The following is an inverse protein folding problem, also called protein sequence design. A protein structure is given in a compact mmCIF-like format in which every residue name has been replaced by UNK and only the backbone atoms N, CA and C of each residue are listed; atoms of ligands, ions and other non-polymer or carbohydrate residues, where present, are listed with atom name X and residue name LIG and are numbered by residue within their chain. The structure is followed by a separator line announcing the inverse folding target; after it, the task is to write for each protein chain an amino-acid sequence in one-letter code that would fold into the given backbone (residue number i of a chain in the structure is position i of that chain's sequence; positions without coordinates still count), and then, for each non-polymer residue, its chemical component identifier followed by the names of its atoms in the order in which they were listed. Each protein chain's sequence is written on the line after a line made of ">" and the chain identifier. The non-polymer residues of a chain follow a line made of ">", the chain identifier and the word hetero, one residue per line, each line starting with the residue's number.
data_IF_501251512362
#
_entry.id   IF_501251512362
#
_cell.length_a   1.000
_cell.length_b   1.000
_cell.length_c   1.000
_cell.angle_alpha   90.00
_cell.angle_beta   90.00
_cell.angle_gamma   90.00
#
_symmetry.space_group_name_H-M   'P 1'
#
loop_
_entity.id
_entity.type
_entity.pdbx_description
1 polymer ?
#
# COMPACT_ATOMS: atom_id res chain seq x y z
N UNK A 1 -4.48 -10.73 -10.57
CA UNK A 1 -4.18 -10.70 -8.94
C UNK A 1 -3.92 -12.18 -8.41
N UNK A 2 -3.99 -13.18 -9.31
CA UNK A 2 -3.66 -14.82 -9.15
C UNK A 2 -2.49 -14.83 -9.16
N UNK A 3 -1.23 -13.95 -9.80
CA UNK A 3 0.25 -14.13 -9.38
C UNK A 3 0.64 -13.95 -8.01
N UNK A 4 0.00 -12.80 -7.44
CA UNK A 4 0.26 -11.71 -6.57
C UNK A 4 0.29 -12.98 -5.09
N UNK A 5 -1.04 -13.84 -5.51
CA UNK A 5 -0.79 -15.43 -4.54
C UNK A 5 0.09 -16.24 -4.45
N UNK A 6 0.42 -16.19 -5.51
CA UNK A 6 1.63 -17.58 -5.80
C UNK A 6 2.93 -17.15 -5.50
N UNK A 7 3.01 -15.74 -5.81
CA UNK A 7 4.10 -15.24 -5.52
C UNK A 7 4.24 -14.86 -3.57
N UNK A 8 3.30 -14.50 -3.29
CA UNK A 8 3.50 -14.45 -2.05
C UNK A 8 3.64 -15.71 -1.48
N UNK A 9 3.00 -16.61 -1.91
CA UNK A 9 2.82 -18.67 -1.06
C UNK A 9 4.98 -19.52 -1.40
N UNK A 10 5.28 -18.40 -2.22
CA UNK A 10 6.28 -18.93 -2.60
C UNK A 10 7.62 -17.77 -1.64
N UNK A 11 7.47 -16.81 -1.43
CA UNK A 11 8.29 -15.64 -1.10
C UNK A 11 8.54 -15.90 0.02
N UNK A 12 6.85 -16.06 0.63
CA UNK A 12 6.85 -15.84 2.08
C UNK A 12 7.26 -14.61 2.92
N UNK A 13 6.51 -13.69 2.28
CA UNK A 13 7.10 -12.47 3.16
C UNK A 13 7.14 -11.98 4.44
N UNK A 14 7.80 -11.48 4.94
CA UNK A 14 7.57 -10.78 6.35
C UNK A 14 6.81 -9.68 6.24
N UNK A 15 6.96 -9.05 5.45
CA UNK A 15 6.13 -7.68 4.81
C UNK A 15 5.75 -7.61 3.49
N UNK A 16 4.80 -6.64 3.14
CA UNK A 16 4.67 -6.64 1.21
C UNK A 16 4.25 -5.21 1.45
N UNK A 17 4.86 -3.94 0.39
CA UNK A 17 4.26 -3.05 -0.09
C UNK A 17 3.77 -3.48 -1.64
N UNK A 18 2.69 -2.58 -1.66
CA UNK A 18 1.86 -3.14 -3.18
C UNK A 18 1.90 -1.92 -3.66
N UNK A 19 2.62 -1.37 -4.82
CA UNK A 19 2.39 -0.07 -5.66
C UNK A 19 1.09 -0.57 -6.87
N UNK A 20 0.01 0.69 -6.32
CA UNK A 20 -1.07 0.70 -7.49
C UNK A 20 -1.40 1.81 -8.02
N UNK A 21 -2.40 2.47 -8.66
CA UNK A 21 -3.08 3.51 -8.94
C UNK A 21 -4.54 3.30 -8.15
N UNK A 22 -4.55 4.79 -7.41
CA UNK A 22 -6.09 5.04 -6.44
C UNK A 22 -7.01 5.99 -7.31
N UNK A 23 -8.06 5.37 -7.80
CA UNK A 23 -8.82 5.84 -8.15
C UNK A 23 -9.52 7.30 -7.65
N UNK A 24 -8.92 8.64 -8.35
CA UNK A 24 -9.79 10.14 -7.35
C UNK A 24 -11.44 9.74 -7.70
N UNK A 25 -11.80 9.14 -8.47
CA UNK A 25 -13.60 9.13 -8.12
C UNK A 25 -14.13 8.12 -7.12
N UNK A 26 -13.46 7.60 -6.02
CA UNK A 26 -14.00 6.27 -5.77
C UNK A 26 -13.45 6.36 -4.65
N UNK A 27 -13.06 7.30 -3.79
CA UNK A 27 -12.49 7.73 -2.49
C UNK A 27 -13.03 8.68 -1.44
N UNK A 28 -13.28 8.54 -0.45
CA UNK A 28 -13.84 10.12 1.03
C UNK A 28 -12.51 9.90 1.88
N UNK A 29 -11.93 10.83 1.75
CA UNK A 29 -12.11 12.16 0.92
C UNK A 29 -11.46 11.67 -0.33
N UNK A 30 -11.67 12.52 -1.23
CA UNK A 30 -11.39 12.46 -2.75
C UNK A 30 -9.61 12.49 -2.41
N UNK A 31 -9.38 11.44 -3.25
CA UNK A 31 -7.38 11.42 -3.28
C UNK A 31 -7.62 12.66 -4.51
N UNK A 32 -6.41 13.63 -4.74
CA UNK A 32 -6.22 14.21 -5.62
C UNK A 32 -4.74 14.19 -6.71
N UNK A 33 -4.73 14.39 -8.02
CA UNK A 33 -3.83 13.70 -8.54
C UNK A 33 -2.94 15.45 -8.19
N UNK A 34 -1.65 15.22 -8.37
CA UNK A 34 -0.36 16.57 -8.08
C UNK A 34 -0.10 16.79 -6.37
N UNK A 35 -0.66 16.02 -5.43
CA UNK A 35 -0.36 15.85 -4.12
C UNK A 35 0.16 14.90 -3.35
N UNK A 36 1.22 14.36 -4.56
CA UNK A 36 1.97 13.08 -3.89
C UNK A 36 1.85 12.08 -3.57
N UNK A 37 2.47 11.37 -2.66
CA UNK A 37 1.89 9.75 -2.45
C UNK A 37 0.44 9.52 -1.89
N UNK A 38 -0.26 8.43 -1.95
CA UNK A 38 -1.60 7.92 -1.87
C UNK A 38 -1.17 7.10 -1.04
N UNK A 39 -1.91 6.92 0.30
CA UNK A 39 -1.67 5.58 1.09
C UNK A 39 -2.97 4.85 1.30
N UNK A 40 -3.19 3.60 0.97
CA UNK A 40 -4.44 2.98 1.44
C UNK A 40 -4.95 2.54 2.43
N UNK A 41 -5.46 3.34 3.63
CA UNK A 41 -5.87 3.00 5.13
C UNK A 41 -6.84 2.03 5.26
N UNK A 42 -8.11 1.71 4.40
CA UNK A 42 -9.10 1.25 4.10
C UNK A 42 -9.40 0.70 2.56
N UNK A 43 -9.83 -0.50 2.38
CA UNK A 43 -10.42 -1.27 1.22
C UNK A 43 -10.80 -2.43 1.39
N UNK A 44 -12.40 -2.46 1.12
CA UNK A 44 -13.13 -3.56 1.54
C UNK A 44 -12.76 -5.20 1.11
N UNK A 45 -11.46 -5.35 0.96
CA UNK A 45 -10.94 -6.60 0.26
C UNK A 45 -8.94 -6.48 1.01
N UNK A 46 -9.05 -5.77 1.38
CA UNK A 46 -7.78 -5.52 1.96
C UNK A 46 -7.55 -4.75 3.65
N UNK A 47 -7.19 -5.64 4.81
CA UNK A 47 -6.83 -4.89 5.42
C UNK A 47 -5.72 -4.77 6.30
N UNK A 48 -4.84 -3.46 6.01
CA UNK A 48 -3.74 -3.02 6.11
C UNK A 48 -3.04 -3.24 7.46
N UNK A 49 -1.66 -3.37 7.37
CA UNK A 49 -0.93 -3.89 8.63
C UNK A 49 -0.89 -2.74 9.37
N UNK A 50 -1.49 -2.84 10.88
CA UNK A 50 -1.49 -1.37 11.78
C UNK A 50 -0.21 -1.14 11.71
N UNK A 51 0.36 -1.53 12.30
CA UNK A 51 2.14 -1.33 12.53
C UNK A 51 2.73 -0.66 11.21
N UNK A 52 2.75 -1.56 10.31
CA UNK A 52 3.38 -0.90 8.71
C UNK A 52 2.79 0.21 8.67
N UNK A 53 1.13 -0.14 8.47
CA UNK A 53 0.85 1.90 8.19
C UNK A 53 1.30 2.61 8.64
N UNK A 54 0.82 2.77 10.53
CA UNK A 54 1.40 4.23 10.64
C UNK A 54 3.00 4.22 10.76
N UNK A 55 4.04 3.19 10.74
CA UNK A 55 5.46 3.57 10.59
C UNK A 55 5.68 4.23 9.26
N UNK A 56 5.01 3.91 8.63
CA UNK A 56 4.79 4.51 7.14
C UNK A 56 4.43 5.84 6.70
N UNK A 57 2.91 5.90 7.81
CA UNK A 57 2.97 7.45 7.54
C UNK A 57 3.37 8.43 8.44
N UNK A 58 4.00 7.85 9.49
CA UNK A 58 4.81 8.53 10.67
C UNK A 58 6.12 9.44 9.47
N UNK A 59 6.78 8.27 8.94
CA UNK A 59 8.04 8.45 7.67
C UNK A 59 7.59 9.28 7.03
N UNK A 60 6.96 9.24 6.17
CA UNK A 60 6.43 9.52 4.98
C UNK A 60 5.40 10.54 4.92
N UNK A 61 6.05 11.72 4.61
CA UNK A 61 4.90 13.26 4.99
C UNK A 61 5.15 14.31 4.02
N UNK A 62 4.05 14.67 3.35
CA UNK A 62 3.15 14.76 3.07
C UNK A 62 2.37 13.52 2.17
N UNK A 63 1.76 12.65 2.97
CA UNK A 63 0.52 11.65 2.09
C UNK A 63 -0.95 11.68 2.29
N UNK A 64 -1.04 11.41 0.90
CA UNK A 64 -2.99 11.21 0.99
C UNK A 64 -3.74 10.02 1.79
N UNK A 65 -4.58 10.27 2.53
CA UNK A 65 -5.44 8.54 2.74
C UNK A 65 -5.95 8.56 1.25
N UNK A 66 -6.31 7.16 1.04
CA UNK A 66 -7.36 6.26 0.45
C UNK A 66 -8.30 5.48 1.24
N UNK A 67 -9.12 5.75 1.17
CA UNK A 67 -10.50 4.79 1.35
C UNK A 67 -10.99 4.11 -0.08
N UNK A 68 -11.27 2.81 -0.03
CA UNK A 68 -11.32 2.12 -1.83
C UNK A 68 -12.13 1.24 -1.15
N UNK A 69 -12.54 0.60 -2.78
CA UNK A 69 -13.79 -0.66 -2.18
C UNK A 69 -13.34 -1.49 -3.48
N UNK A 70 -12.97 -1.76 -3.85
CA UNK A 70 -12.23 -2.69 -5.31
C UNK A 70 -10.65 -3.12 -4.72
N UNK A 71 -10.19 -3.30 -4.23
CA UNK A 71 -9.09 -3.75 -3.83
C UNK A 71 -7.38 -4.24 -4.67
N UNK A 72 -6.64 -4.33 -4.29
CA UNK A 72 -5.79 -4.53 -5.78
C UNK A 72 -4.84 -6.28 -5.29
N UNK A 73 -3.90 -6.29 -5.59
CA UNK A 73 -2.99 -7.43 -5.40
C UNK A 73 -3.05 -8.02 -3.95
N UNK A 74 -3.07 -6.42 -3.04
CA UNK A 74 -3.01 -6.80 -1.47
C UNK A 74 -4.44 -7.82 -0.94
N UNK A 75 -5.07 -7.32 -1.50
CA UNK A 75 -6.28 -8.56 -1.12
C UNK A 75 -5.82 -9.90 -1.21
N UNK A 76 -4.93 -10.65 -1.69
CA UNK A 76 -4.68 -11.97 -1.82
C UNK A 76 -3.26 -11.88 -1.01
N UNK A 77 -2.49 -10.50 -0.92
CA UNK A 77 -1.37 -11.16 0.07
C UNK A 77 -1.50 -11.32 1.54
N UNK A 78 -2.38 -10.33 1.68
CA UNK A 78 -2.45 -9.71 3.88
C UNK A 78 -3.10 -11.30 3.79
N UNK A 79 -3.57 -12.20 3.30
CA UNK A 79 -4.36 -13.32 3.61
C UNK A 79 -3.58 -14.65 3.66
N UNK A 80 -2.34 -14.34 2.59
CA UNK A 80 -1.68 -15.69 2.39
C UNK A 80 -1.19 -16.36 3.63
N UNK A 81 -0.87 -17.55 3.87
CA UNK A 81 -0.85 -17.99 4.76
C UNK A 81 -1.07 -17.72 6.36
N UNK A 82 0.09 -17.13 7.04
CA UNK A 82 -0.22 -17.05 8.62
C UNK A 82 -1.22 -15.25 8.46
N UNK A 83 -0.69 -14.97 7.65
CA UNK A 83 -1.11 -13.60 6.87
C UNK A 83 0.07 -12.56 6.81
N UNK A 84 0.37 -11.80 5.97
CA UNK A 84 1.46 -10.94 5.92
C UNK A 84 0.82 -9.73 6.35
N UNK A 85 1.51 -8.80 6.64
CA UNK A 85 1.43 -7.67 7.28
C UNK A 85 1.41 -6.34 5.53
N UNK A 86 0.72 -5.87 4.95
CA UNK A 86 0.56 -5.40 3.98
C UNK A 86 -0.22 -3.70 3.72
N UNK A 87 0.88 -3.17 3.06
CA UNK A 87 0.41 -1.42 2.17
C UNK A 87 0.19 -1.30 1.21
N UNK A 88 -0.79 -1.21 0.74
CA UNK A 88 -1.34 0.12 -0.51
C UNK A 88 -0.61 1.45 -0.65
N UNK A 89 0.37 1.43 -1.61
CA UNK A 89 0.67 2.31 -2.00
C UNK A 89 0.71 2.98 -3.51
N UNK A 90 0.59 4.17 -3.62
CA UNK A 90 0.11 4.65 -4.90
C UNK A 90 0.43 5.93 -5.22
N UNK A 91 -0.47 6.43 -6.50
CA UNK A 91 -0.60 7.76 -6.58
C UNK A 91 -2.16 8.05 -6.66
N UNK A 92 -2.73 9.02 -6.74
CA UNK A 92 -3.95 9.08 -7.31
C UNK A 92 -4.21 9.23 -9.04
N UNK A 93 -4.80 8.69 -9.58
CA UNK A 93 -4.74 8.47 -10.98
C UNK A 93 -6.69 8.75 -11.17
N UNK A 94 -7.53 9.84 -12.43
CA UNK A 94 -8.20 9.98 -12.96
C UNK A 94 -8.52 9.27 -13.98
N UNK A 95 -10.17 8.37 -14.18
CA UNK A 95 -10.36 6.98 -15.37
C UNK A 95 -9.13 6.39 -15.45
N UNK A 96 -9.24 5.69 -13.98
CA UNK A 96 -8.99 4.14 -13.65
C UNK A 96 -9.98 3.34 -14.30
N UNK A 97 -9.34 2.27 -15.03
CA UNK A 97 -9.84 1.26 -15.51
C UNK A 97 -10.72 1.35 -17.00
N UNK A 98 -10.58 2.79 -17.44
CA UNK A 98 -10.53 3.18 -19.30
C UNK A 98 -9.34 2.98 -19.72
N UNK A 99 -9.09 3.44 -20.96
CA UNK A 99 -8.60 3.79 -22.13
C UNK A 99 -7.47 4.93 -21.65
N UNK A 100 -7.90 5.89 -21.33
CA UNK A 100 -7.70 7.32 -20.67
C UNK A 100 -7.42 7.28 -19.43
N UNK A 101 -6.19 6.75 -19.11
CA UNK A 101 -5.70 7.48 -17.43
C UNK A 101 -5.11 8.69 -17.51
N UNK A 102 -4.75 9.10 -16.48
CA UNK A 102 -4.70 10.61 -16.01
C UNK A 102 -3.96 10.84 -14.94
N UNK A 103 -2.63 10.43 -15.28
CA UNK A 103 -1.78 10.88 -13.62
C UNK A 103 -0.72 12.13 -13.34
N UNK A 104 -0.25 12.60 -12.28
CA UNK A 104 0.66 13.42 -12.22
C UNK A 104 2.09 12.62 -12.38
N UNK A 105 2.57 12.85 -13.58
CA UNK A 105 4.00 12.40 -13.41
C UNK A 105 5.07 12.66 -12.55
N UNK A 106 4.90 14.15 -11.52
CA UNK A 106 5.69 14.49 -10.01
C UNK A 106 4.95 13.48 -9.20
N UNK A 107 4.04 13.13 -9.00
CA UNK A 107 2.98 12.38 -7.68
C UNK A 107 4.18 10.60 -7.96
N UNK A 108 4.44 10.43 -9.35
CA UNK A 108 5.27 9.31 -9.11
C UNK A 108 6.52 9.22 -9.24
N UNK A 109 7.31 10.55 -9.24
CA UNK A 109 8.62 10.51 -9.00
C UNK A 109 9.00 10.89 -7.58
N UNK A 110 7.63 11.46 -6.54
CA UNK A 110 7.60 11.31 -5.52
C UNK A 110 7.60 10.48 -4.69
N UNK A 111 6.62 9.46 -5.18
CA UNK A 111 6.58 8.12 -4.76
C UNK A 111 7.60 7.23 -4.69
N UNK A 112 8.15 7.17 -5.92
CA UNK A 112 9.64 6.70 -5.92
C UNK A 112 10.68 7.31 -4.96
N UNK A 113 10.71 8.61 -5.29
CA UNK A 113 12.03 9.06 -4.00
C UNK A 113 11.51 8.73 -2.19
N UNK A 114 10.15 9.12 -1.83
CA UNK A 114 10.03 8.80 -0.65
C UNK A 114 9.70 7.23 -0.64
N UNK A 115 9.60 6.00 -1.10
CA UNK A 115 9.47 5.03 -1.40
C UNK A 115 10.93 4.39 -0.98
N UNK A 116 12.46 4.70 -1.88
CA UNK A 116 13.67 4.82 -1.85
C UNK A 116 14.02 5.07 -0.18
N UNK A 117 13.41 6.24 -0.02
CA UNK A 117 14.60 6.70 1.42
C UNK A 117 13.66 6.25 2.48
N UNK A 118 12.51 5.31 1.98
CA UNK A 118 11.56 4.41 3.49
C UNK A 118 12.35 3.19 3.56
N UNK A 119 12.34 2.52 2.13
CA UNK A 119 13.15 1.26 1.99
C UNK A 119 14.43 1.09 2.83
N UNK A 120 15.09 2.04 2.78
CA UNK A 120 16.69 2.44 2.92
C UNK A 120 16.98 2.61 4.27
N UNK A 121 15.74 3.16 5.17
CA UNK A 121 16.01 3.05 6.49
C UNK A 121 15.27 2.60 7.14
N UNK A 122 14.53 1.22 6.41
CA UNK A 122 13.78 -0.01 7.29
C UNK A 122 15.33 -0.62 8.22
N UNK A 123 15.21 -1.02 9.57
CA UNK A 123 16.17 -1.99 9.97
C UNK A 123 15.27 -3.21 9.60
N UNK A 124 15.61 -4.72 10.55
CA UNK A 124 15.43 -5.78 10.70
C UNK A 124 14.13 -5.28 11.63
N UNK A 125 14.51 -5.21 13.03
CA UNK A 125 14.07 -4.86 13.78
C UNK A 125 12.95 -4.69 13.14
N UNK A 126 12.69 -3.19 12.60
CA UNK A 126 11.42 -2.82 12.38
C UNK A 126 10.21 -3.75 11.55
N UNK A 127 10.79 -4.40 10.52
CA UNK A 127 10.43 -5.44 9.66
C UNK A 127 9.72 -6.09 10.90
N UNK A 128 10.12 -6.75 11.56
CA UNK A 128 9.84 -7.87 12.54
C UNK A 128 8.48 -7.34 13.45
N UNK A 129 8.58 -5.99 13.57
CA UNK A 129 7.63 -4.98 14.39
C UNK A 129 6.29 -5.21 14.14
N UNK A 130 6.52 -5.43 12.43
CA UNK A 130 4.87 -4.87 11.44
C UNK A 130 4.44 -6.30 11.56
N UNK A 131 5.12 -7.40 12.09
CA UNK A 131 4.62 -8.75 12.16
C UNK A 131 2.71 -8.42 13.29
N UNK A 132 2.46 -9.76 12.91
CA UNK A 132 0.92 -9.46 13.99
C UNK A 132 1.08 -10.75 14.97
N UNK A 133 1.89 -9.69 16.06
CA UNK A 133 2.15 -10.63 17.29
C UNK A 133 1.02 -11.89 17.65
N UNK A 134 1.44 -13.13 17.59
CA UNK A 134 0.89 -14.30 17.98
C UNK A 134 1.36 -14.40 19.73
N UNK A 135 -0.06 -13.58 20.52
CA UNK A 135 0.08 -14.16 21.57
C UNK A 135 -0.61 -15.32 22.24
N UNK A 136 0.43 -16.68 22.07
CA UNK A 136 -0.37 -17.47 22.11
C UNK A 136 -0.13 -17.21 23.87
N UNK A 137 -1.15 -17.43 24.79
CA UNK A 137 -1.27 -17.64 26.22
C UNK A 137 -1.22 -18.81 26.32
#
# INVERSE_FOLDING_TARGET
>A
WRGSKTATYVIQPDAALVLTGFDTANSQPAAKRGKGVTVGIYDKQILPGKRLLHDFMDKVQPCQEYLGIYGNDGSFIHKTLKGTPTLSLGIAMSHLGSNHILADLNDAECLKKELVKYLSGLSSEDIESFGYGVCYD
#
